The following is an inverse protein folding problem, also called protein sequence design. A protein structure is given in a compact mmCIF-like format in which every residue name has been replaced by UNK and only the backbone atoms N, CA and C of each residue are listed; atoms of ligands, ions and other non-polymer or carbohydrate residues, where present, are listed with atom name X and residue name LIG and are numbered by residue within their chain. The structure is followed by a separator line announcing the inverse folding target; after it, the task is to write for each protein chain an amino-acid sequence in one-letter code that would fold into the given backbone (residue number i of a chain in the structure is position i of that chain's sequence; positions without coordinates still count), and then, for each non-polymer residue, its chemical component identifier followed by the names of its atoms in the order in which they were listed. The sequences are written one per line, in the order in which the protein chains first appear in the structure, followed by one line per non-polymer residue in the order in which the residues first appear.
data_IF_900574963745
#
_entry.id   IF_900574963745
#
_cell.length_a   1.000
_cell.length_b   1.000
_cell.length_c   1.000
_cell.angle_alpha   90.00
_cell.angle_beta   90.00
_cell.angle_gamma   90.00
#
_symmetry.space_group_name_H-M   'P 1'
#
loop_
_entity.id
_entity.type
_entity.pdbx_description
1 polymer ?
#
# COMPACT_ATOMS: atom_id res chain seq x y z
N UNK A 1 -21.96 17.67 -8.88
CA UNK A 1 -22.81 16.96 -9.65
C UNK A 1 -23.84 16.09 -8.13
N UNK A 2 -25.34 15.74 -9.00
CA UNK A 2 -25.90 15.11 -7.94
C UNK A 2 -25.56 13.24 -8.42
N UNK A 3 -25.69 12.34 -7.13
CA UNK A 3 -25.22 11.30 -7.61
C UNK A 3 -26.28 10.41 -7.20
N UNK A 4 -26.14 9.33 -7.37
CA UNK A 4 -27.41 8.15 -7.07
C UNK A 4 -28.04 8.01 -6.13
N UNK A 5 -27.04 8.34 -4.98
CA UNK A 5 -27.18 8.01 -3.44
C UNK A 5 -27.72 9.19 -3.16
N UNK A 6 -27.90 10.58 -3.93
CA UNK A 6 -28.86 11.90 -3.30
C UNK A 6 -27.48 13.04 -2.67
N UNK A 7 -26.51 12.38 -2.76
CA UNK A 7 -25.64 13.46 -2.78
C UNK A 7 -24.48 14.17 -3.49
N UNK A 8 -23.94 15.49 -2.90
CA UNK A 8 -23.60 16.27 -3.72
C UNK A 8 -21.49 15.51 -4.20
N UNK A 9 -21.83 14.96 -5.40
CA UNK A 9 -20.53 14.89 -5.80
C UNK A 9 -19.71 15.64 -6.51
N UNK A 10 -18.33 15.74 -5.95
CA UNK A 10 -17.46 16.49 -6.97
C UNK A 10 -17.70 16.59 -8.43
N UNK A 11 -17.01 18.08 -8.94
CA UNK A 11 -17.04 17.98 -10.04
C UNK A 11 -15.55 17.13 -10.45
N UNK A 12 -16.40 16.19 -11.85
CA UNK A 12 -15.21 15.51 -12.60
C UNK A 12 -15.17 14.16 -11.85
N UNK A 13 -16.21 13.59 -10.96
CA UNK A 13 -15.60 12.64 -10.03
C UNK A 13 -16.88 11.35 -9.65
N UNK A 14 -17.92 10.96 -10.07
CA UNK A 14 -18.88 10.82 -10.17
C UNK A 14 -18.74 9.53 -8.85
N UNK A 15 -17.75 9.09 -7.87
CA UNK A 15 -18.22 8.55 -6.99
C UNK A 15 -17.54 8.85 -5.51
N UNK A 16 -17.24 9.92 -5.60
CA UNK A 16 -16.50 10.60 -4.45
C UNK A 16 -17.83 11.60 -3.59
N UNK A 17 -18.66 11.51 -2.95
CA UNK A 17 -19.72 11.97 -2.32
C UNK A 17 -18.71 13.15 -1.19
N UNK A 18 -19.86 14.03 -1.04
CA UNK A 18 -19.93 15.37 -0.31
C UNK A 18 -20.76 15.47 0.30
N UNK A 19 -21.21 15.53 1.70
CA UNK A 19 -21.62 15.86 2.83
C UNK A 19 -21.11 16.77 3.40
N UNK A 20 -21.91 18.24 3.09
CA UNK A 20 -21.65 19.34 3.96
C UNK A 20 -21.17 19.56 5.17
N UNK A 21 -22.24 18.84 5.86
CA UNK A 21 -21.78 18.70 7.34
C UNK A 21 -20.77 17.83 8.46
N UNK A 22 -20.49 17.15 7.23
CA UNK A 22 -19.73 16.13 7.97
C UNK A 22 -18.34 15.77 7.38
N UNK A 23 -18.66 15.64 6.01
CA UNK A 23 -17.08 15.29 5.38
C UNK A 23 -15.79 16.18 5.62
N UNK A 24 -15.64 17.91 5.92
CA UNK A 24 -14.73 18.15 5.90
C UNK A 24 -14.05 17.83 7.62
N UNK A 25 -14.64 17.84 8.85
CA UNK A 25 -14.95 17.14 9.96
C UNK A 25 -14.20 15.72 9.59
N UNK A 26 -14.40 14.34 9.15
CA UNK A 26 -14.24 13.23 9.00
C UNK A 26 -12.56 13.63 8.50
N UNK A 27 -12.68 13.84 7.55
CA UNK A 27 -11.12 14.21 6.97
C UNK A 27 -9.89 14.72 7.46
N UNK A 28 -10.72 15.85 8.30
CA UNK A 28 -9.36 16.39 9.40
C UNK A 28 -9.59 15.70 10.82
N UNK A 29 -10.44 15.00 11.32
CA UNK A 29 -10.23 13.56 12.26
C UNK A 29 -9.75 12.59 11.55
N UNK A 30 -9.26 12.02 9.94
CA UNK A 30 -8.67 11.00 10.08
C UNK A 30 -7.27 11.48 9.55
N UNK A 31 -6.52 12.56 8.88
CA UNK A 31 -5.96 13.32 9.60
C UNK A 31 -4.71 13.45 10.54
N UNK A 32 -5.78 14.01 11.60
CA UNK A 32 -5.38 14.30 13.05
C UNK A 32 -4.71 13.17 13.84
N UNK A 33 -5.86 12.23 13.83
CA UNK A 33 -5.61 10.84 14.23
C UNK A 33 -4.47 10.24 13.81
N UNK A 34 -4.38 10.11 12.74
CA UNK A 34 -3.16 9.57 11.67
C UNK A 34 -1.57 10.04 12.24
N UNK A 35 -1.86 11.27 12.43
CA UNK A 35 -0.62 12.33 12.82
C UNK A 35 -0.27 11.71 14.09
N UNK A 36 -0.92 12.03 15.07
CA UNK A 36 -0.73 11.98 16.48
C UNK A 36 -0.58 10.58 16.22
N UNK A 37 -0.99 9.08 15.94
CA UNK A 37 -0.60 7.92 15.91
C UNK A 37 0.72 7.46 15.68
N UNK A 38 1.08 8.48 14.57
CA UNK A 38 2.42 8.20 13.97
C UNK A 38 3.41 9.06 15.02
N UNK A 39 3.66 10.06 15.72
CA UNK A 39 3.92 10.70 16.50
C UNK A 39 4.67 9.80 17.83
N UNK A 40 3.48 9.34 18.59
CA UNK A 40 3.35 8.25 19.42
C UNK A 40 4.00 7.20 19.10
N UNK A 41 4.08 6.22 17.73
CA UNK A 41 5.13 5.44 17.19
C UNK A 41 6.58 6.16 16.97
N UNK A 42 6.77 7.09 16.55
CA UNK A 42 8.04 7.37 16.24
C UNK A 42 9.04 8.04 17.70
N UNK A 43 7.83 8.45 18.42
CA UNK A 43 8.98 9.13 19.60
C UNK A 43 8.77 8.13 20.46
N UNK A 44 8.37 6.78 20.21
CA UNK A 44 8.85 5.59 21.04
C UNK A 44 7.89 5.29 22.00
N UNK A 45 6.90 6.30 22.22
CA UNK A 45 5.89 5.72 23.26
C UNK A 45 4.83 4.83 22.89
N UNK A 46 4.53 4.64 21.62
CA UNK A 46 3.87 3.14 21.40
C UNK A 46 4.93 2.34 20.32
N UNK A 47 4.83 1.40 20.39
CA UNK A 47 5.45 0.04 19.42
C UNK A 47 5.46 0.23 17.86
N UNK A 48 3.83 0.75 17.63
CA UNK A 48 3.35 0.59 16.70
C UNK A 48 1.94 0.61 16.77
N UNK A 49 1.03 1.08 15.25
CA UNK A 49 -0.51 1.11 15.35
C UNK A 49 -0.96 0.62 14.22
N UNK A 50 -2.78 0.82 14.37
CA UNK A 50 -3.27 0.83 13.29
C UNK A 50 -4.47 2.54 13.41
N UNK A 51 -4.77 3.40 12.40
CA UNK A 51 -5.61 4.02 12.76
C UNK A 51 -6.71 3.26 11.73
N UNK A 52 -7.54 3.85 12.23
CA UNK A 52 -9.30 2.84 11.76
C UNK A 52 -9.49 4.48 11.59
N UNK A 53 -9.66 4.80 10.66
CA UNK A 53 -10.05 6.08 9.81
C UNK A 53 -10.53 5.91 8.43
N UNK A 54 -11.75 6.97 8.39
CA UNK A 54 -12.27 7.40 6.98
C UNK A 54 -12.56 9.06 6.84
N UNK A 55 -12.73 9.19 5.42
CA UNK A 55 -12.62 8.85 4.44
C UNK A 55 -11.03 8.49 4.03
N UNK A 56 -10.87 7.00 2.82
CA UNK A 56 -9.17 7.15 2.46
C UNK A 56 -9.00 8.65 1.54
N UNK A 57 -7.63 7.83 1.83
CA UNK A 57 -7.08 9.44 1.25
C UNK A 57 -5.53 8.89 0.26
N UNK A 58 -5.18 7.80 0.02
CA UNK A 58 -4.37 7.72 -1.14
C UNK A 58 -4.76 8.26 -2.96
N UNK A 59 -5.80 8.36 -3.39
CA UNK A 59 -6.15 8.90 -4.36
C UNK A 59 -6.03 10.58 -4.53
N UNK A 60 -5.82 11.54 -3.39
CA UNK A 60 -6.18 12.44 -2.90
C UNK A 60 -4.65 13.25 -3.66
N UNK A 61 -5.08 14.20 -5.00
CA UNK A 61 -3.62 14.86 -5.30
C UNK A 61 -4.33 16.19 -5.40
N UNK A 62 -3.92 17.08 -5.64
CA UNK A 62 -4.59 18.55 -6.23
C UNK A 62 -5.70 18.64 -5.91
N UNK A 63 -6.50 17.82 -6.95
CA UNK A 63 -7.98 17.61 -6.78
C UNK A 63 -8.26 16.40 -6.01
N UNK A 64 -9.30 15.94 -5.19
CA UNK A 64 -10.55 14.57 -4.83
C UNK A 64 -10.59 14.11 -6.06
N UNK A 65 -10.42 12.62 -5.48
CA UNK A 65 -10.60 11.65 -6.65
C UNK A 65 -10.72 10.11 -5.63
N UNK A 66 -11.55 9.21 -6.22
CA UNK A 66 -11.72 7.88 -5.83
C UNK A 66 -12.01 8.20 -3.75
N UNK A 67 -13.42 8.38 -3.45
CA UNK A 67 -13.30 8.86 -2.42
C UNK A 67 -12.62 9.52 -1.20
N UNK A 68 -11.25 10.25 -2.13
CA UNK A 68 -10.00 10.77 -1.33
C UNK A 68 -10.27 11.96 -1.13
N UNK A 69 -9.95 12.98 -0.15
CA UNK A 69 -10.18 14.25 -0.20
C UNK A 69 -8.95 15.07 -0.36
N UNK A 70 -7.99 14.51 0.99
CA UNK A 70 -6.90 14.81 1.53
C UNK A 70 -5.81 13.17 1.79
N UNK A 71 -5.15 13.39 1.09
CA UNK A 71 -3.80 12.31 1.17
C UNK A 71 -3.49 12.09 2.99
N UNK A 72 -4.29 11.38 3.77
CA UNK A 72 -3.50 10.98 4.70
C UNK A 72 -2.11 11.11 5.07
N UNK A 73 -2.04 9.44 4.60
CA UNK A 73 -0.66 9.21 4.90
C UNK A 73 0.50 10.20 4.33
N UNK A 74 0.08 10.52 2.67
CA UNK A 74 1.08 11.68 2.65
C UNK A 74 1.24 12.98 3.50
N UNK A 75 0.60 13.25 3.66
CA UNK A 75 0.22 14.48 4.78
C UNK A 75 1.03 14.13 5.93
N UNK A 76 0.95 12.88 6.69
CA UNK A 76 1.62 12.09 7.98
C UNK A 76 2.98 12.45 7.50
N UNK A 77 3.30 11.69 6.54
CA UNK A 77 5.00 11.83 6.35
C UNK A 77 5.42 13.03 6.30
N UNK A 78 5.24 13.86 6.02
CA UNK A 78 5.93 15.28 5.29
C UNK A 78 5.32 16.34 6.81
N UNK A 79 4.16 16.03 8.01
CA UNK A 79 4.35 16.61 9.05
C UNK A 79 5.26 15.78 9.57
N UNK A 80 5.66 14.59 9.75
CA UNK A 80 6.98 13.85 10.76
C UNK A 80 8.62 14.21 10.23
N UNK A 81 8.70 14.53 8.97
CA UNK A 81 9.67 15.52 7.96
C UNK A 81 10.06 16.37 8.61
N UNK A 82 8.64 17.43 8.61
CA UNK A 82 8.80 19.08 9.22
C UNK A 82 9.02 18.78 10.70
N UNK A 83 8.06 18.29 11.53
CA UNK A 83 8.20 18.44 13.43
C UNK A 83 8.67 17.53 13.55
N UNK A 84 9.57 16.18 13.44
CA UNK A 84 10.15 15.46 14.02
C UNK A 84 11.57 15.10 13.39
N UNK A 85 11.93 15.72 12.36
CA UNK A 85 13.45 15.70 11.80
C UNK A 85 13.55 14.69 11.53
N UNK A 86 12.81 13.47 11.37
CA UNK A 86 12.53 12.27 10.46
C UNK A 86 14.06 12.13 9.14
N UNK A 87 14.45 11.40 8.74
CA UNK A 87 15.26 11.33 7.77
C UNK A 87 14.26 10.81 6.54
N UNK A 88 14.17 9.43 7.04
CA UNK A 88 13.51 8.24 6.02
C UNK A 88 12.11 7.81 6.21
N UNK A 89 11.23 8.25 5.69
CA UNK A 89 10.17 7.20 5.54
C UNK A 89 9.80 6.24 4.71
N UNK A 90 9.26 5.43 4.58
CA UNK A 90 8.61 4.52 3.80
C UNK A 90 7.46 4.34 4.01
N UNK A 91 6.22 4.45 2.70
CA UNK A 91 5.07 4.31 2.40
C UNK A 91 5.35 3.20 1.69
N UNK A 92 4.51 2.27 2.37
CA UNK A 92 4.29 0.60 1.39
C UNK A 92 2.66 1.21 1.70
N UNK A 93 2.24 0.42 -0.24
CA UNK A 93 0.53 0.88 -0.10
C UNK A 93 0.07 -0.34 -0.45
N UNK A 94 -0.56 -1.53 0.23
CA UNK A 94 -1.21 -2.66 -0.43
C UNK A 94 -2.74 -2.51 -0.82
N UNK A 95 -3.26 -0.93 -0.74
CA UNK A 95 -4.80 -0.94 -1.04
C UNK A 95 -4.53 -1.82 -2.88
N UNK A 96 -5.92 -2.40 -3.29
CA UNK A 96 -5.59 -3.04 -4.50
C UNK A 96 -5.21 -1.95 -6.06
N UNK A 97 -6.05 -0.76 -5.50
CA UNK A 97 -5.71 0.36 -6.60
C UNK A 97 -4.08 1.13 -5.91
N UNK A 98 -4.05 1.68 -7.31
CA UNK A 98 -2.34 2.18 -6.99
C UNK A 98 -3.19 3.91 -6.28
N UNK A 99 -1.70 3.68 -5.35
CA UNK A 99 -2.04 5.29 -4.41
C UNK A 99 -1.86 6.65 -5.37
N UNK A 100 -2.05 6.98 -6.34
CA UNK A 100 -1.95 7.64 -7.70
C UNK A 100 -1.64 9.28 -6.95
N UNK A 101 -2.02 9.37 -5.82
CA UNK A 101 -1.98 11.23 -4.61
C UNK A 101 -0.92 11.05 -3.95
N UNK A 102 -0.67 9.74 -3.20
CA UNK A 102 0.74 9.37 -2.76
C UNK A 102 2.05 9.65 -3.62
N UNK A 103 2.06 8.61 -4.41
CA UNK A 103 3.27 8.95 -5.48
C UNK A 103 3.47 10.54 -6.42
N UNK A 104 2.33 11.02 -6.60
CA UNK A 104 2.22 12.00 -7.24
C UNK A 104 3.24 13.35 -5.75
N UNK A 105 2.37 13.24 -4.61
CA UNK A 105 2.93 14.03 -3.52
C UNK A 105 4.13 13.51 -2.80
N UNK A 106 5.08 12.75 -3.24
CA UNK A 106 6.21 12.46 -3.01
C UNK A 106 7.30 11.84 -3.84
N UNK A 107 6.97 12.23 -5.33
CA UNK A 107 7.70 11.26 -6.35
C UNK A 107 9.00 12.44 -5.98
N UNK A 108 9.63 13.42 -6.04
CA UNK A 108 10.90 14.10 -5.82
C UNK A 108 11.41 13.97 -4.96
N UNK A 109 10.62 13.59 -3.74
CA UNK A 109 11.83 13.37 -2.27
C UNK A 109 12.37 12.37 -1.90
N UNK A 110 13.82 12.36 -2.09
CA UNK A 110 14.81 11.20 -1.90
C UNK A 110 14.61 10.71 -0.79
N UNK A 111 14.08 11.07 0.35
CA UNK A 111 14.01 10.90 1.60
C UNK A 111 12.47 10.34 2.12
N UNK A 112 11.57 10.20 0.81
CA UNK A 112 10.14 9.16 1.09
C UNK A 112 10.16 8.18 0.20
N UNK A 113 10.54 6.77 0.64
CA UNK A 113 9.94 5.71 -0.44
C UNK A 113 8.84 5.07 -0.52
N UNK A 114 8.37 5.71 -1.11
CA UNK A 114 6.72 4.81 -2.25
C UNK A 114 6.72 3.70 -3.04
N UNK A 115 6.37 2.37 -2.15
CA UNK A 115 5.96 0.78 -2.73
C UNK A 115 4.31 0.99 -2.81
N UNK A 116 4.10 0.68 -3.96
CA UNK A 116 2.64 0.29 -4.14
C UNK A 116 2.68 -0.92 -4.85
N UNK A 117 1.93 -2.14 -4.04
CA UNK A 117 1.54 -3.13 -5.07
C UNK A 117 -0.59 -3.38 -5.27
N UNK A 118 -0.52 -2.99 -6.91
CA UNK A 118 -1.40 -2.81 -7.23
C UNK A 118 -1.87 -3.75 -8.04
N UNK A 119 -3.25 -3.63 -8.53
CA UNK A 119 -3.73 -4.03 -9.45
C UNK A 119 -3.51 -3.05 -10.95
N UNK A 120 -3.27 -3.24 -12.08
CA UNK A 120 -2.41 -2.33 -13.02
C UNK A 120 -3.99 -2.44 -13.86
N UNK A 121 -3.56 -3.96 -14.61
CA UNK A 121 -4.19 -4.48 -15.86
C UNK A 121 -3.94 -3.85 -17.09
N UNK A 122 -2.55 -3.17 -17.47
CA UNK A 122 -2.02 -2.52 -18.30
C UNK A 122 -2.54 -0.92 -18.31
N UNK A 123 -2.98 -0.35 -17.64
CA UNK A 123 -3.47 1.01 -17.08
C UNK A 123 -5.17 0.72 -17.48
N UNK A 124 -5.94 -0.40 -17.47
CA UNK A 124 -7.05 -0.19 -17.50
C UNK A 124 -7.75 -0.17 -16.35
N UNK A 125 -7.20 -0.64 -14.95
CA UNK A 125 -7.76 -1.09 -14.16
C UNK A 125 -7.74 0.70 -13.17
N UNK A 126 -8.69 1.00 -12.39
CA UNK A 126 -8.23 2.27 -11.47
C UNK A 126 -7.50 2.22 -10.68
N UNK A 127 -6.78 3.52 -10.79
CA UNK A 127 -6.84 4.89 -11.28
C UNK A 127 -6.29 4.71 -12.70
N UNK A 128 -5.23 4.06 -13.75
CA UNK A 128 -4.86 3.84 -14.79
C UNK A 128 -3.53 4.92 -14.03
N UNK A 129 -3.19 4.75 -13.14
CA UNK A 129 -1.73 5.21 -13.14
C UNK A 129 -1.12 4.24 -12.46
N UNK A 130 0.56 4.34 -12.15
CA UNK A 130 1.26 3.47 -11.48
C UNK A 130 1.89 2.64 -12.12
N UNK A 131 2.17 3.00 -13.82
CA UNK A 131 3.53 2.46 -14.64
C UNK A 131 4.42 1.84 -13.62
N UNK A 132 5.17 0.42 -14.30
CA UNK A 132 6.50 0.32 -13.32
C UNK A 132 7.59 0.87 -13.93
N UNK A 133 7.76 1.88 -15.07
CA UNK A 133 8.50 2.56 -15.11
C UNK A 133 8.90 4.13 -14.67
N UNK A 134 7.75 4.14 -13.82
CA UNK A 134 7.47 5.77 -13.22
C UNK A 134 7.95 5.63 -11.79
N UNK A 135 9.37 5.98 -11.92
CA UNK A 135 10.60 5.85 -10.84
C UNK A 135 10.79 6.51 -9.88
N UNK A 136 10.14 7.58 -9.96
CA UNK A 136 10.32 8.94 -9.43
C UNK A 136 11.08 10.31 -10.45
N UNK A 137 11.29 11.20 -9.71
CA UNK A 137 11.90 12.44 -10.86
C UNK A 137 13.01 13.32 -9.82
N UNK A 138 13.56 14.15 -10.10
CA UNK A 138 15.08 14.77 -9.71
C UNK A 138 15.71 13.97 -8.84
N UNK A 139 15.77 14.37 -7.54
CA UNK A 139 16.24 13.90 -6.46
C UNK A 139 15.80 12.35 -6.04
N UNK A 140 14.48 12.60 -6.14
CA UNK A 140 13.37 10.85 -5.91
C UNK A 140 13.38 9.93 -6.48
N UNK A 141 14.34 9.93 -7.08
CA UNK A 141 14.91 8.78 -8.82
C UNK A 141 15.29 8.02 -7.87
N UNK A 142 14.71 6.43 -7.63
CA UNK A 142 14.57 5.56 -7.60
C UNK A 142 13.55 5.40 -6.46
N UNK A 143 13.28 6.37 -5.63
CA UNK A 143 12.04 6.29 -4.21
C UNK A 143 10.90 6.17 -4.65
N UNK A 144 10.36 5.93 -5.63
CA UNK A 144 8.93 5.58 -6.38
C UNK A 144 9.07 3.80 -7.21
N UNK A 145 8.88 2.95 -6.42
CA UNK A 145 8.20 1.55 -6.80
C UNK A 145 6.93 0.91 -7.36
N UNK A 146 6.47 1.14 -8.45
CA UNK A 146 4.89 0.35 -8.70
C UNK A 146 5.10 -1.30 -8.85
N UNK A 147 4.81 -1.96 -8.12
CA UNK A 147 4.50 -3.51 -8.33
C UNK A 147 3.18 -3.10 -9.13
N UNK A 148 2.94 -2.78 -10.34
CA UNK A 148 1.66 -2.67 -10.50
C UNK A 148 1.71 -4.04 -11.35
N UNK A 149 0.63 -5.62 -11.79
CA UNK A 149 0.36 -6.59 -11.57
C UNK A 149 -0.54 -6.35 -12.92
N UNK A 150 -0.19 -7.23 -13.89
CA UNK A 150 -0.95 -7.02 -15.16
C UNK A 150 -0.73 -8.62 -15.30
N UNK A 151 -2.46 -8.83 -15.76
CA UNK A 151 -2.61 -10.31 -16.43
C UNK A 151 -3.94 -10.46 -16.97
N UNK A 152 -4.08 -11.49 -18.22
CA UNK A 152 -5.54 -11.82 -18.35
C UNK A 152 -6.44 -11.65 -17.31
N UNK A 153 -7.71 -11.69 -18.14
CA UNK A 153 -9.09 -11.43 -17.37
C UNK A 153 -9.12 -12.55 -16.47
N UNK A 154 -9.05 -13.63 -16.23
CA UNK A 154 -9.68 -14.77 -15.60
C UNK A 154 -8.26 -15.26 -14.67
N UNK A 155 -6.99 -14.36 -14.71
CA UNK A 155 -6.02 -15.11 -13.74
C UNK A 155 -5.75 -13.87 -12.46
N UNK A 156 -6.14 -14.53 -11.49
CA UNK A 156 -6.31 -14.16 -10.14
C UNK A 156 -4.72 -13.62 -9.54
N UNK A 157 -4.69 -12.79 -8.77
CA UNK A 157 -3.53 -12.68 -7.62
C UNK A 157 -3.85 -13.55 -6.58
N UNK A 158 -3.55 -13.98 -6.04
CA UNK A 158 -3.37 -14.32 -4.86
C UNK A 158 -2.48 -14.17 -3.43
N UNK A 159 -2.27 -15.19 -2.30
CA UNK A 159 -1.26 -14.59 -1.52
C UNK A 159 0.19 -15.46 -1.73
N UNK A 160 0.13 -16.10 -3.10
CA UNK A 160 1.32 -16.22 -3.48
C UNK A 160 1.79 -15.67 -4.05
N UNK A 161 1.29 -14.52 -4.91
CA UNK A 161 2.26 -13.49 -5.77
C UNK A 161 2.41 -12.81 -4.69
N UNK A 162 1.91 -12.28 -3.50
CA UNK A 162 2.28 -11.09 -2.97
C UNK A 162 2.93 -11.45 -1.62
N UNK A 163 2.90 -12.90 -1.47
CA UNK A 163 4.55 -13.22 -1.08
C UNK A 163 5.89 -13.19 -1.34
N UNK A 164 5.80 -13.57 -2.87
CA UNK A 164 6.52 -13.51 -3.65
C UNK A 164 7.14 -11.86 -4.17
N UNK A 165 6.28 -11.15 -4.26
CA UNK A 165 6.44 -9.53 -4.16
C UNK A 165 7.08 -8.88 -2.94
N UNK A 166 6.82 -9.54 -1.85
CA UNK A 166 7.70 -9.13 -0.68
C UNK A 166 8.77 -9.38 -0.65
N UNK A 167 8.92 -10.45 -0.95
CA UNK A 167 10.34 -11.53 -0.60
C UNK A 167 11.24 -10.48 -1.90
N UNK A 168 10.85 -10.62 -3.09
CA UNK A 168 11.71 -10.28 -4.26
C UNK A 168 12.01 -8.79 -4.27
N UNK A 169 10.87 -8.29 -4.32
CA UNK A 169 10.75 -6.60 -3.90
C UNK A 169 10.98 -5.68 -3.11
N UNK A 170 9.63 -5.72 -2.53
CA UNK A 170 9.28 -4.46 -1.06
C UNK A 170 10.32 -4.78 -0.14
N UNK A 171 10.68 -6.26 0.71
CA UNK A 171 11.64 -6.41 1.95
C UNK A 171 13.32 -5.85 1.04
N UNK A 172 13.44 -6.12 0.00
CA UNK A 172 14.56 -5.91 -0.32
C UNK A 172 15.53 -4.21 -0.10
N UNK A 173 14.47 -3.34 -1.30
CA UNK A 173 14.53 -2.44 -1.23
C UNK A 173 14.45 -1.29 0.36
N UNK A 174 13.24 -2.49 1.23
CA UNK A 174 13.22 -1.55 2.58
C UNK A 174 14.15 -1.33 3.14
N UNK A 175 15.00 -3.11 3.15
CA UNK A 175 16.37 -3.39 3.86
C UNK A 175 17.68 -2.32 3.30
N UNK A 176 17.16 -1.63 2.54
CA UNK A 176 18.18 -0.83 1.16
C UNK A 176 17.89 0.51 2.50
N UNK A 177 16.33 0.66 1.96
CA UNK A 177 16.65 1.97 2.27
C UNK A 177 16.41 2.48 3.98
N UNK A 178 16.79 1.87 4.76
CA UNK A 178 17.05 1.72 5.80
C UNK A 178 15.26 2.75 6.79
N UNK A 179 14.42 2.47 6.45
CA UNK A 179 13.47 3.73 7.49
C UNK A 179 13.33 3.58 8.45
N UNK A 180 13.23 4.55 9.11
CA UNK A 180 12.98 5.20 10.87
C UNK A 180 11.35 4.69 11.03
N UNK A 181 10.35 5.28 10.39
CA UNK A 181 8.83 4.22 10.31
C UNK A 181 8.81 4.07 9.16
N UNK A 182 8.02 3.22 9.32
CA UNK A 182 7.03 2.63 8.02
C UNK A 182 5.47 3.03 8.22
N UNK A 183 4.57 4.03 7.44
CA UNK A 183 3.25 3.90 7.14
C UNK A 183 2.75 3.13 5.99
N UNK A 184 1.85 2.63 5.97
CA UNK A 184 1.09 1.53 5.54
C UNK A 184 -0.01 1.91 4.97
N UNK A 185 -0.58 2.62 3.49
CA UNK A 185 -1.86 2.70 3.30
C UNK A 185 -2.14 0.89 2.86
N UNK A 186 -3.22 1.07 4.16
CA UNK A 186 -3.80 -0.45 4.40
C UNK A 186 -5.13 -0.58 3.80
N UNK A 187 -5.13 -0.76 2.86
CA UNK A 187 -6.58 -0.93 1.95
C UNK A 187 -6.56 -2.71 2.05
N UNK A 188 -7.91 -2.98 2.03
CA UNK A 188 -8.47 -4.32 2.24
C UNK A 188 -9.03 -5.35 0.82
N UNK A 189 -9.06 -4.00 0.11
CA UNK A 189 -10.31 -4.55 -1.46
C UNK A 189 -9.15 -5.85 -2.41
N UNK A 190 -7.91 -5.86 -1.97
CA UNK A 190 -7.36 -7.24 -2.36
C UNK A 190 -7.48 -8.42 -2.00
N UNK A 191 -8.57 -8.21 -0.55
CA UNK A 191 -8.91 -9.49 -0.08
C UNK A 191 -10.10 -10.10 -0.54
N UNK A 192 -10.03 -11.55 -1.12
CA UNK A 192 -11.05 -12.36 -1.51
C UNK A 192 -12.92 -11.87 -0.73
N UNK A 193 -13.53 -11.91 -1.88
CA UNK A 193 -15.19 -11.39 -1.90
C UNK A 193 -15.53 -10.25 -2.27
N UNK A 194 -14.47 -9.04 -2.62
CA UNK A 194 -14.66 -8.05 -3.78
C UNK A 194 -14.90 -8.59 -4.98
N UNK A 195 -16.03 -7.90 -5.28
CA UNK A 195 -16.58 -7.98 -7.06
C UNK A 195 -15.58 -7.41 -7.58
N UNK A 196 -15.25 -7.93 -9.05
CA UNK A 196 -14.10 -7.63 -9.97
C UNK A 196 -13.92 -6.31 -10.24
N UNK A 197 -14.67 -5.87 -10.32
CA UNK A 197 -15.17 -3.89 -10.53
C UNK A 197 -13.99 -3.38 -9.36
N UNK A 198 -13.95 -3.67 -8.14
CA UNK A 198 -13.83 -3.15 -7.47
C UNK A 198 -12.13 -3.92 -6.51
N UNK A 199 -12.12 -5.35 -7.04
CA UNK A 199 -11.52 -5.27 -6.38
C UNK A 199 -11.08 -6.64 -7.06
N UNK A 200 -11.27 -8.09 -6.70
CA UNK A 200 -10.94 -9.08 -7.70
C UNK A 200 -9.43 -10.15 -7.54
N UNK A 201 -9.32 -9.80 -7.20
CA UNK A 201 -8.12 -10.55 -5.94
C UNK A 201 -8.38 -11.57 -4.83
N UNK A 202 -7.75 -12.70 -4.71
CA UNK A 202 -7.71 -13.35 -3.70
C UNK A 202 -7.06 -13.88 -2.13
N UNK A 203 -6.64 -12.72 -1.82
CA UNK A 203 -5.99 -12.58 -0.79
C UNK A 203 -6.48 -12.83 0.41
N UNK A 204 -5.46 -14.43 1.64
CA UNK A 204 -6.61 -14.08 2.51
C UNK A 204 -6.05 -12.89 4.00
N UNK A 205 -6.85 -13.02 4.95
CA UNK A 205 -6.25 -12.03 6.02
C UNK A 205 -4.79 -12.56 6.02
N UNK A 206 -4.90 -14.19 6.38
CA UNK A 206 -3.40 -14.36 6.87
C UNK A 206 -2.33 -13.83 5.80
N UNK A 207 -2.42 -13.12 4.74
CA UNK A 207 -1.52 -12.74 3.59
C UNK A 207 -1.37 -11.19 4.37
N UNK A 208 -2.30 -10.64 4.46
CA UNK A 208 -2.26 -8.96 5.18
C UNK A 208 -1.68 -9.22 6.79
N UNK A 209 -1.65 -10.30 7.31
CA UNK A 209 -1.06 -10.64 8.24
C UNK A 209 0.65 -10.80 8.32
N UNK A 210 1.03 -11.49 7.31
CA UNK A 210 2.22 -11.67 6.71
C UNK A 210 2.83 -10.08 6.38
N UNK A 211 2.26 -9.67 5.68
CA UNK A 211 3.00 -8.41 4.89
C UNK A 211 3.15 -7.36 6.33
N UNK A 212 1.90 -7.67 7.38
CA UNK A 212 2.09 -6.74 8.45
C UNK A 212 3.25 -7.24 9.18
N UNK A 213 3.85 -8.53 9.21
CA UNK A 213 4.50 -8.72 9.98
C UNK A 213 5.88 -8.63 9.55
N UNK A 214 6.18 -8.99 8.24
CA UNK A 214 7.41 -8.94 7.70
C UNK A 214 7.81 -7.05 8.02
N UNK A 215 6.87 -6.13 7.42
CA UNK A 215 7.00 -4.72 7.90
C UNK A 215 7.87 -4.72 9.26
N UNK A 216 7.12 -5.11 10.39
CA UNK A 216 7.75 -4.97 11.61
C UNK A 216 8.89 -5.75 12.06
N UNK A 217 9.57 -6.26 10.93
CA UNK A 217 11.07 -6.56 11.21
C UNK A 217 12.20 -5.31 10.87
N UNK A 218 11.70 -4.23 10.20
CA UNK A 218 12.27 -3.09 10.06
C UNK A 218 11.97 -2.00 11.00
N UNK A 219 12.17 -1.02 10.73
CA UNK A 219 12.30 0.56 11.43
C UNK A 219 12.20 -0.04 13.37
N UNK A 220 12.68 -0.95 13.82
CA UNK A 220 12.70 -0.97 15.07
C UNK A 220 10.85 -1.55 15.52
N UNK A 221 10.72 -2.26 14.40
CA UNK A 221 8.80 -2.25 14.56
C UNK A 221 8.19 -1.30 14.87
N UNK A 222 8.51 -0.11 14.38
CA UNK A 222 7.52 1.45 13.78
C UNK A 222 6.96 1.36 12.63
N UNK A 223 5.49 0.63 12.95
CA UNK A 223 5.08 0.13 11.60
C UNK A 223 3.39 1.44 11.97
N UNK A 224 3.01 1.83 11.45
CA UNK A 224 1.96 2.18 11.44
C UNK A 224 0.45 1.91 10.09
N UNK A 225 -0.33 1.66 10.50
CA UNK A 225 -1.08 0.95 9.49
C UNK A 225 -2.06 1.97 9.48
N UNK A 226 -3.18 2.74 8.27
CA UNK A 226 -3.93 3.72 8.21
C UNK A 226 -4.85 2.92 6.85
N UNK A 227 -5.82 2.61 7.89
CA UNK A 227 -7.23 2.59 6.73
C UNK A 227 -7.27 2.85 5.37
N UNK A 228 -7.74 2.19 4.09
CA UNK A 228 -7.87 3.09 3.37
C UNK A 228 -8.69 2.00 2.27
N UNK A 229 -8.84 1.49 1.07
CA UNK A 229 -10.23 0.93 0.55
C UNK A 229 -10.24 -0.47 0.90
N UNK A 230 -11.20 -1.07 0.89
CA UNK A 230 -12.07 -2.71 1.30
C UNK A 230 -13.83 -2.19 1.33
N UNK A 231 -14.40 -3.06 0.76
CA UNK A 231 -15.59 -2.57 1.11
C UNK A 231 -16.52 -3.84 1.55
N UNK A 232 -16.12 -4.87 1.04
CA UNK A 232 -16.40 -6.47 2.00
C UNK A 232 -16.47 -6.57 3.71
N UNK A 233 -17.28 -6.01 3.82
CA UNK A 233 -17.44 -5.78 5.56
C UNK A 233 -16.90 -6.92 6.19
N UNK A 234 -17.29 -8.41 5.84
CA UNK A 234 -16.53 -9.66 6.56
C UNK A 234 -14.85 -9.39 6.25
N UNK A 235 -14.49 -9.28 4.85
CA UNK A 235 -13.18 -8.62 4.47
C UNK A 235 -12.68 -8.26 5.39
N UNK A 236 -12.95 -6.94 5.55
CA UNK A 236 -12.48 -5.68 5.91
C UNK A 236 -12.44 -6.27 7.55
N UNK A 237 -13.10 -6.88 8.21
CA UNK A 237 -12.88 -6.74 9.55
C UNK A 237 -12.09 -8.32 9.69
N UNK A 238 -11.91 -9.08 9.35
CA UNK A 238 -10.84 -10.38 9.09
C UNK A 238 -9.70 -10.08 8.45
N UNK A 239 -9.47 -9.09 8.24
CA UNK A 239 -8.22 -8.65 7.58
C UNK A 239 -7.92 -7.57 8.52
N UNK A 240 -8.39 -6.61 9.11
CA UNK A 240 -8.13 -5.97 10.16
C UNK A 240 -7.88 -6.22 11.50
N UNK A 241 -8.75 -7.19 11.80
CA UNK A 241 -8.08 -8.64 12.87
C UNK A 241 -6.93 -8.58 13.08
N UNK A 242 -6.37 -9.40 11.78
CA UNK A 242 -5.06 -9.77 11.46
C UNK A 242 -4.15 -9.41 11.53
N UNK A 243 -4.44 -8.11 11.08
CA UNK A 243 -3.27 -7.09 11.35
C UNK A 243 -2.69 -6.66 12.80
N UNK A 244 -4.03 -6.53 13.35
CA UNK A 244 -3.95 -6.18 14.73
C UNK A 244 -3.15 -7.23 15.94
N UNK A 245 -3.46 -8.14 15.18
CA UNK A 245 -3.03 -9.38 16.23
C UNK A 245 -1.69 -9.88 15.46
N UNK A 246 -1.19 -9.36 14.69
CA UNK A 246 0.14 -9.25 14.47
C UNK A 246 0.93 -8.24 15.03
N UNK A 247 0.17 -7.08 14.96
CA UNK A 247 0.82 -5.74 15.76
C UNK A 247 1.49 -6.14 17.11
N UNK A 248 0.15 -6.98 17.10
CA UNK A 248 0.69 -6.67 19.43
C UNK A 248 1.06 -8.81 19.30
N UNK A 249 2.01 -9.25 18.47
CA UNK A 249 2.78 -10.24 18.05
C UNK A 249 1.96 -11.24 18.90
N UNK A 250 0.30 -11.69 18.76
CA UNK A 250 -0.09 -12.57 19.26
C UNK A 250 0.02 -13.93 18.27
N UNK A 251 -0.25 -13.64 17.16
CA UNK A 251 -0.31 -14.85 15.87
C UNK A 251 0.49 -14.14 15.03
N UNK A 252 1.24 -15.22 14.60
CA UNK A 252 2.36 -15.11 13.44
C UNK A 252 1.32 -15.86 12.15
N UNK A 253 1.72 -15.15 11.43
CA UNK A 253 0.72 -15.76 10.57
C UNK A 253 1.61 -17.12 9.49
N UNK A 254 0.66 -18.37 9.35
CA UNK A 254 0.48 -19.64 8.98
C UNK A 254 0.17 -19.59 7.68
N UNK A 255 0.64 -20.58 6.69
CA UNK A 255 0.04 -20.34 5.40
C UNK A 255 -0.04 -22.03 5.64
N UNK A 256 -1.12 -22.84 4.96
CA UNK A 256 -0.86 -23.77 4.29
C UNK A 256 0.16 -24.13 3.55
N UNK A 257 0.17 -25.71 3.63
CA UNK A 257 1.70 -26.22 2.97
C UNK A 257 1.48 -26.21 1.20
N UNK A 258 0.76 -26.30 0.68
CA UNK A 258 0.28 -26.02 -0.80
C UNK A 258 0.07 -24.48 -1.26
N UNK A 259 0.14 -24.00 -0.11
CA UNK A 259 0.63 -22.28 -0.54
C UNK A 259 1.98 -22.28 0.08
N UNK A 260 2.24 -22.82 0.27
CA UNK A 260 3.88 -22.96 0.21
C UNK A 260 4.77 -23.44 -0.65
N UNK A 261 4.32 -24.18 -1.27
CA UNK A 261 4.86 -24.90 -2.09
C UNK A 261 4.67 -24.46 -3.72
N UNK A 262 3.32 -23.88 -3.67
CA UNK A 262 2.86 -23.05 -4.64
C UNK A 262 3.35 -21.89 -5.55
N UNK A 263 3.87 -21.78 -6.80
CA UNK A 263 4.66 -21.41 -7.38
C UNK A 263 3.63 -19.72 -8.09
N UNK A 264 3.76 -18.96 -8.02
CA UNK A 264 3.40 -17.49 -8.47
C UNK A 264 3.42 -17.82 -10.53
N UNK A 265 1.69 -17.40 -10.34
CA UNK A 265 1.46 -17.61 -12.07
C UNK A 265 2.19 -16.79 -12.78
N UNK A 266 2.50 -17.15 -13.96
CA UNK A 266 3.26 -16.52 -15.08
C UNK A 266 3.27 -15.34 -15.09
N UNK A 267 1.94 -14.43 -15.12
CA UNK A 267 2.05 -13.13 -15.36
C UNK A 267 2.10 -12.14 -14.08
N UNK A 268 2.54 -12.93 -12.80
CA UNK A 268 2.62 -12.14 -11.96
C UNK A 268 4.57 -12.48 -11.51
N UNK A 269 5.00 -13.21 -11.88
CA UNK A 269 6.35 -13.47 -12.55
C UNK A 269 6.85 -12.29 -13.65
N UNK A 270 6.42 -12.48 -14.71
CA UNK A 270 6.65 -11.48 -15.19
C UNK A 270 6.67 -10.02 -15.19
N UNK A 271 5.40 -9.67 -14.41
CA UNK A 271 5.41 -8.25 -13.58
C UNK A 271 6.35 -8.06 -12.91
N UNK A 272 7.17 -8.99 -11.61
CA UNK A 272 7.97 -8.75 -10.66
C UNK A 272 9.17 -8.83 -11.36
N UNK A 273 9.41 -9.69 -12.75
CA UNK A 273 10.73 -9.69 -12.99
C UNK A 273 10.87 -8.13 -13.79
N UNK A 274 9.71 -7.63 -14.39
CA UNK A 274 10.15 -6.12 -15.32
C UNK A 274 10.06 -4.90 -14.34
N UNK A 275 9.91 -5.08 -12.56
CA UNK A 275 10.24 -4.16 -11.56
C UNK A 275 11.42 -4.58 -11.25
N UNK A 276 12.35 -5.94 -11.23
CA UNK A 276 13.14 -5.91 -10.73
C UNK A 276 14.26 -5.17 -12.06
N UNK A 277 14.10 -5.16 -13.37
CA UNK A 277 14.54 -5.00 -14.30
C UNK A 277 14.71 -3.27 -14.55
N UNK A 278 13.60 -2.62 -14.30
CA UNK A 278 13.82 -1.17 -14.37
C UNK A 278 14.27 -0.54 -13.37
N UNK A 279 14.16 -0.92 -11.56
CA UNK A 279 14.18 -0.51 -10.14
C UNK A 279 15.89 -0.72 -10.04
N UNK A 280 16.47 -1.98 -10.78
CA UNK A 280 17.73 -2.07 -10.45
C UNK A 280 19.07 -1.54 -11.25
N UNK A 281 18.42 -0.08 -12.03
CA UNK A 281 18.85 1.18 -12.22
C UNK A 281 19.42 2.09 -11.33
N UNK A 282 18.74 2.01 -10.24
CA UNK A 282 18.46 3.31 -9.23
C UNK A 282 19.14 2.42 -7.62
N UNK A 283 18.61 1.00 -7.46
CA UNK A 283 18.97 -0.53 -6.41
C UNK A 283 19.44 -0.89 -6.87
N UNK A 284 20.30 -1.14 -5.54
CA UNK A 284 21.73 -2.51 -5.20
C UNK A 284 21.36 -3.50 -5.00
N UNK A 285 19.79 -2.89 -4.12
CA UNK A 285 19.51 -4.66 -3.83
C UNK A 285 18.68 -5.36 -4.61
N UNK A 286 18.44 -5.23 -5.89
CA UNK A 286 18.16 -5.29 -7.22
C UNK A 286 19.58 -5.90 -8.12
N UNK A 287 20.15 -5.58 -8.21
CA UNK A 287 21.37 -5.60 -9.25
C UNK A 287 21.96 -7.09 -8.99
N UNK A 288 21.82 -7.58 -8.22
CA UNK A 288 22.46 -9.17 -8.34
C UNK A 288 21.34 -9.78 -7.91
N UNK A 289 20.27 -10.00 -7.96
CA UNK A 289 19.11 -10.43 -7.80
C UNK A 289 18.27 -11.16 -9.05
N UNK A 290 19.12 -10.92 -9.84
CA UNK A 290 18.14 -10.97 -11.63
C UNK A 290 18.54 -12.82 -11.85
N UNK A 291 19.70 -13.41 -11.00
CA UNK A 291 19.92 -15.03 -10.40
C UNK A 291 18.77 -15.56 -9.94
N UNK A 292 17.84 -14.77 -8.92
CA UNK A 292 17.18 -15.33 -8.17
C UNK A 292 16.19 -16.33 -8.65
N UNK A 293 15.80 -17.36 -9.01
CA UNK A 293 14.35 -17.95 -9.54
C UNK A 293 13.32 -17.81 -8.58
N UNK A 294 12.65 -16.62 -9.47
CA UNK A 294 11.13 -16.32 -8.97
C UNK A 294 10.15 -17.77 -8.71
N UNK A 295 10.68 -18.89 -9.13
CA UNK A 295 10.00 -20.35 -9.68
C UNK A 295 10.05 -20.71 -8.29
N UNK A 296 9.98 -20.18 -7.42
CA UNK A 296 9.51 -20.89 -5.89
C UNK A 296 9.40 -19.78 -4.68
N UNK A 297 8.45 -20.25 -3.76
CA UNK A 297 7.82 -19.23 -2.70
C UNK A 297 8.85 -19.95 -1.50
N UNK A 298 10.31 -20.41 -1.69
CA UNK A 298 10.78 -20.84 -0.59
C UNK A 298 11.14 -19.84 0.72
N UNK A 299 10.42 -20.17 1.76
CA UNK A 299 11.02 -19.61 3.03
C UNK A 299 12.54 -19.58 3.68
#
# INVERSE_FOLDING_TARGET
VQLPCGGFGIHDDTDTVWNELYTARACRLAIGNTIELSKLVFDGKLKNGFALVRPPGHHAREKPLGFCYFNTVAITAKYLKKHRNIERIAIVDWDIHHGNGTQDLTYDDPNILYISLHRYDNGTYFPGGGRIEECGCDEGLGTNVNVGFSAEPQTIMTDVEYLAAFRSIVMPILEQFQPQIILVSSGFDACMGHPHPLGGYELTPTCFAYMTNQLMKLADGKVVLVLEGGYELNALAQCGKACVETLLSRELPSFSKETLEAKPNPYAVQSLKHVMEVQRMYLDSLKNRLNFHLCYVLF
#
